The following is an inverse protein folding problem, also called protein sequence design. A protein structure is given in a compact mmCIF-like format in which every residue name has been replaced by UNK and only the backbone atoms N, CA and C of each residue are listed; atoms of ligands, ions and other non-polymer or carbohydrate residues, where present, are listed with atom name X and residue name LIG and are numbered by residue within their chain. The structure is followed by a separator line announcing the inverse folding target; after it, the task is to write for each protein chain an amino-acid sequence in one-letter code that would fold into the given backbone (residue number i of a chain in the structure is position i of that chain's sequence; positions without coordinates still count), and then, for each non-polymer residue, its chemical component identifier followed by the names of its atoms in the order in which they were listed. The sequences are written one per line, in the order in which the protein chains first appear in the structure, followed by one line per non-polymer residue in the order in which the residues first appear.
data_IF_590402680513
#
_entry.id   IF_590402680513
#
_cell.length_a   1.000
_cell.length_b   1.000
_cell.length_c   1.000
_cell.angle_alpha   90.00
_cell.angle_beta   90.00
_cell.angle_gamma   90.00
#
_symmetry.space_group_name_H-M   'P 1'
#
loop_
_entity.id
_entity.type
_entity.pdbx_description
1 polymer ?
#
# COMPACT_ATOMS: atom_id res chain seq x y z
N UNK A 1 -41.34 -32.73 16.43
CA UNK A 1 -41.39 -30.98 17.13
C UNK A 1 -40.57 -31.12 17.86
N UNK A 2 -38.92 -30.33 17.62
CA UNK A 2 -38.28 -29.45 18.45
C UNK A 2 -36.99 -29.21 17.53
N UNK A 3 -36.96 -27.35 17.93
CA UNK A 3 -35.87 -26.34 17.68
C UNK A 3 -34.99 -26.20 18.43
N UNK A 4 -34.11 -26.41 18.03
CA UNK A 4 -33.17 -25.21 19.29
C UNK A 4 -31.80 -25.06 18.37
N UNK A 5 -31.76 -23.94 17.94
CA UNK A 5 -30.45 -22.95 17.40
C UNK A 5 -29.56 -22.88 18.04
N UNK A 6 -28.23 -22.68 17.62
CA UNK A 6 -27.09 -21.60 17.91
C UNK A 6 -26.23 -22.40 19.14
N UNK A 7 -24.67 -22.36 18.60
CA UNK A 7 -23.83 -21.29 18.63
C UNK A 7 -22.98 -21.46 17.02
N UNK A 8 -22.80 -20.81 16.64
CA UNK A 8 -21.73 -20.63 15.55
C UNK A 8 -20.62 -20.41 15.69
N UNK A 9 -19.51 -21.06 16.47
CA UNK A 9 -18.42 -21.03 16.88
C UNK A 9 -17.52 -20.56 16.27
N UNK A 10 -17.22 -18.56 15.82
CA UNK A 10 -16.43 -18.62 15.08
C UNK A 10 -14.72 -18.79 15.64
N UNK A 11 -14.22 -19.97 15.06
CA UNK A 11 -12.99 -20.28 15.78
C UNK A 11 -12.01 -18.68 15.39
N UNK A 12 -11.87 -18.14 16.46
CA UNK A 12 -10.64 -17.15 16.85
C UNK A 12 -9.39 -17.79 16.70
N UNK A 13 -9.32 -18.61 15.78
CA UNK A 13 -7.45 -18.74 15.37
C UNK A 13 -7.15 -16.82 15.43
N UNK A 14 -6.06 -16.08 16.03
CA UNK A 14 -5.30 -15.73 15.14
C UNK A 14 -5.03 -16.44 13.75
N UNK A 15 -5.05 -15.68 12.53
CA UNK A 15 -4.77 -16.19 11.66
C UNK A 15 -3.43 -16.00 11.52
N UNK A 16 -2.58 -17.23 11.46
CA UNK A 16 -0.74 -17.44 11.42
C UNK A 16 -0.40 -16.40 10.08
N UNK A 17 0.11 -15.30 10.21
CA UNK A 17 1.49 -14.51 9.07
C UNK A 17 1.59 -15.31 8.21
N UNK A 18 0.27 -15.44 7.39
CA UNK A 18 0.51 -16.52 6.46
C UNK A 18 -0.06 -16.24 4.95
N UNK A 19 0.56 -15.08 4.78
CA UNK A 19 1.08 -14.73 3.14
C UNK A 19 2.31 -13.61 2.87
N UNK A 20 3.02 -13.40 4.18
CA UNK A 20 4.12 -11.94 4.05
C UNK A 20 5.43 -12.78 3.86
N UNK A 21 6.10 -14.26 3.78
CA UNK A 21 7.44 -14.16 3.51
C UNK A 21 8.01 -14.08 2.29
N UNK A 22 7.37 -13.78 1.13
CA UNK A 22 7.91 -13.62 -0.14
C UNK A 22 8.15 -12.16 -0.09
N UNK A 23 7.52 -10.96 0.83
CA UNK A 23 7.64 -9.44 0.66
C UNK A 23 8.53 -9.22 1.90
N UNK A 24 8.90 -10.00 2.62
CA UNK A 24 10.00 -9.61 3.50
C UNK A 24 11.16 -10.01 2.93
N UNK A 25 11.24 -10.78 2.28
CA UNK A 25 12.77 -10.47 0.70
C UNK A 25 13.03 -8.93 0.48
N UNK A 26 11.84 -8.70 -0.09
CA UNK A 26 11.44 -7.06 -0.95
C UNK A 26 11.61 -6.06 0.03
N UNK A 27 10.98 -6.24 1.48
CA UNK A 27 10.97 -5.12 2.44
C UNK A 27 11.95 -3.53 2.10
N UNK A 28 11.47 -2.81 2.14
CA UNK A 28 12.07 -1.29 1.47
C UNK A 28 12.91 -1.39 2.57
N UNK A 29 14.04 -0.70 2.66
CA UNK A 29 15.00 -0.45 4.20
C UNK A 29 13.82 0.79 4.64
N UNK A 30 13.85 0.62 6.07
CA UNK A 30 12.79 1.36 6.47
C UNK A 30 13.36 2.99 6.79
N UNK A 31 14.89 3.10 6.71
CA UNK A 31 15.77 4.27 7.19
C UNK A 31 15.64 4.89 5.52
N UNK A 32 15.54 4.22 4.33
CA UNK A 32 15.04 5.01 3.11
C UNK A 32 13.65 5.47 3.28
N UNK A 33 13.21 4.57 3.35
CA UNK A 33 11.87 5.24 3.45
C UNK A 33 11.27 6.11 4.01
N UNK A 34 12.15 6.28 5.37
CA UNK A 34 12.03 8.08 6.47
C UNK A 34 12.58 9.39 5.75
N UNK A 35 13.66 8.65 4.98
CA UNK A 35 14.54 9.56 4.49
C UNK A 35 13.20 10.33 2.95
N UNK A 36 12.95 9.32 2.24
CA UNK A 36 12.15 9.67 1.38
C UNK A 36 10.81 10.39 1.75
N UNK A 37 10.07 10.54 2.70
CA UNK A 37 9.40 11.36 3.43
C UNK A 37 10.05 12.69 3.58
N UNK A 38 11.02 12.46 4.51
CA UNK A 38 11.79 13.42 4.93
C UNK A 38 12.12 14.67 4.03
N UNK A 39 12.53 14.02 2.97
CA UNK A 39 13.20 14.47 1.13
C UNK A 39 12.15 15.53 0.53
N UNK A 40 10.88 15.03 0.81
CA UNK A 40 9.20 15.04 0.69
C UNK A 40 8.77 16.23 1.52
N UNK A 41 8.97 16.73 2.61
CA UNK A 41 8.78 17.62 3.17
C UNK A 41 7.54 17.02 4.17
N UNK A 42 7.37 15.91 4.53
CA UNK A 42 6.33 15.26 5.00
C UNK A 42 6.82 14.59 6.35
N UNK A 43 6.26 14.92 7.56
CA UNK A 43 6.01 13.97 8.91
C UNK A 43 6.50 12.48 8.60
N UNK A 44 7.42 12.48 9.15
CA UNK A 44 7.87 10.61 9.41
C UNK A 44 6.77 10.31 10.65
N UNK A 45 5.66 9.26 9.98
CA UNK A 45 4.49 9.12 11.15
C UNK A 45 4.07 7.48 10.23
N UNK A 46 3.89 6.17 10.87
CA UNK A 46 3.39 5.26 10.78
C UNK A 46 2.22 5.19 10.13
N UNK A 47 1.51 5.79 9.58
CA UNK A 47 0.47 6.04 8.00
C UNK A 47 1.27 6.19 6.96
N UNK A 48 2.14 7.21 7.34
CA UNK A 48 3.19 7.12 5.49
C UNK A 48 3.96 6.59 5.67
N UNK A 49 4.50 5.97 6.68
CA UNK A 49 5.58 4.72 6.03
C UNK A 49 4.55 3.68 5.56
N UNK A 50 3.75 2.91 6.39
CA UNK A 50 3.08 1.75 5.59
C UNK A 50 2.81 2.02 4.31
N UNK A 51 1.77 3.34 4.14
CA UNK A 51 1.27 3.53 2.59
C UNK A 51 2.20 3.84 1.61
N UNK A 52 3.48 4.62 1.86
CA UNK A 52 4.89 4.28 1.46
C UNK A 52 5.16 2.97 0.90
N UNK A 53 5.47 2.02 2.10
CA UNK A 53 5.95 0.71 1.87
C UNK A 53 5.70 0.21 0.68
N UNK A 54 4.02 0.02 0.89
CA UNK A 54 3.27 -0.56 -0.20
C UNK A 54 3.45 -0.48 -1.37
N UNK A 55 3.37 1.27 -1.80
CA UNK A 55 3.64 2.09 -3.06
C UNK A 55 5.04 1.14 -3.56
N UNK A 56 5.77 1.43 -2.42
CA UNK A 56 7.25 0.83 -3.18
C UNK A 56 7.41 -0.80 -3.54
N UNK A 57 7.15 -2.00 -2.61
CA UNK A 57 6.35 -2.78 -3.44
C UNK A 57 5.87 -3.18 -4.41
N UNK A 58 4.52 -2.17 -4.61
CA UNK A 58 3.76 -2.57 -5.57
C UNK A 58 4.65 -1.44 -7.19
N UNK A 59 5.71 -0.53 -7.19
CA UNK A 59 6.51 -0.57 -7.75
C UNK A 59 7.62 -1.19 -8.43
N UNK A 60 7.90 -2.49 -7.62
CA UNK A 60 8.48 -3.46 -7.66
C UNK A 60 7.83 -4.44 -8.62
N UNK A 61 6.64 -4.10 -8.86
CA UNK A 61 5.55 -5.08 -9.05
C UNK A 61 5.34 -4.88 -10.76
N UNK A 62 5.86 -3.64 -11.18
CA UNK A 62 5.78 -2.74 -12.15
C UNK A 62 4.51 -2.23 -12.22
N UNK A 63 3.90 -2.27 -11.10
CA UNK A 63 2.49 -1.91 -11.02
C UNK A 63 2.03 -0.28 -10.16
N UNK A 64 0.35 0.35 -10.78
CA UNK A 64 -0.17 1.40 -9.86
C UNK A 64 -0.88 0.94 -8.98
N UNK A 65 -1.18 1.29 -8.09
CA UNK A 65 -2.26 0.97 -7.57
C UNK A 65 -3.17 1.73 -6.91
N UNK A 66 -4.78 0.99 -6.64
CA UNK A 66 -6.23 1.78 -6.24
C UNK A 66 -6.04 2.05 -5.06
N UNK A 67 -6.41 3.64 -4.54
CA UNK A 67 -6.91 3.83 -3.13
C UNK A 67 -7.33 2.46 -2.27
N UNK A 68 -8.68 1.91 -3.24
CA UNK A 68 -9.33 0.62 -2.21
C UNK A 68 -8.16 -0.76 -2.08
N UNK A 69 -7.46 -0.65 -2.88
CA UNK A 69 -6.25 -2.14 -3.27
C UNK A 69 -5.21 -2.04 -2.30
N UNK A 70 -4.83 -0.84 -2.21
CA UNK A 70 -3.71 -0.06 -0.74
C UNK A 70 -4.50 -0.19 0.50
N UNK A 71 -5.71 0.22 0.86
CA UNK A 71 -6.47 -0.07 2.08
C UNK A 71 -7.27 -1.60 2.03
N UNK A 72 -6.97 -2.31 1.66
CA UNK A 72 -6.83 -3.70 1.61
C UNK A 72 -5.62 -4.54 2.14
N UNK A 73 -4.56 -4.24 1.64
CA UNK A 73 -3.13 -4.51 2.28
C UNK A 73 -3.01 -4.32 3.24
N UNK A 74 -3.45 -2.75 3.56
CA UNK A 74 -3.00 -2.09 5.14
C UNK A 74 -3.94 -2.64 5.53
N UNK A 75 -5.02 -2.95 5.68
CA UNK A 75 -6.11 -4.21 6.45
C UNK A 75 -5.28 -5.49 7.05
N UNK A 76 -4.93 -6.06 5.77
CA UNK A 76 -4.80 -7.64 6.33
C UNK A 76 -3.02 -7.31 6.32
N UNK A 77 -2.60 -6.35 6.67
CA UNK A 77 -1.20 -5.84 7.85
C UNK A 77 -1.58 -5.10 9.19
N UNK A 78 -2.58 -5.53 9.45
CA UNK A 78 -3.13 -5.09 10.64
C UNK A 78 -3.48 -3.43 11.07
N UNK A 79 -2.95 -2.73 10.39
CA UNK A 79 -3.20 -1.46 10.23
C UNK A 79 -4.50 -0.81 10.52
N UNK A 80 -5.15 -0.17 11.18
CA UNK A 80 -6.47 -0.19 11.55
C UNK A 80 -6.47 1.61 10.42
N UNK A 81 -5.96 1.50 9.76
CA UNK A 81 -6.36 2.54 9.03
C UNK A 81 -7.55 2.60 8.06
N UNK A 82 -8.25 3.94 8.10
CA UNK A 82 -9.94 4.06 7.63
C UNK A 82 -9.53 4.30 6.12
N UNK A 83 -10.14 3.85 4.92
CA UNK A 83 -10.23 4.19 3.12
C UNK A 83 -10.09 6.04 3.11
N UNK A 84 -10.78 6.62 3.97
CA UNK A 84 -10.35 7.90 4.49
C UNK A 84 -8.98 8.83 4.64
N UNK A 85 -8.67 7.70 5.54
CA UNK A 85 -7.26 8.13 6.19
C UNK A 85 -6.29 7.99 5.40
N UNK A 86 -6.74 6.51 4.37
CA UNK A 86 -5.59 6.49 2.87
C UNK A 86 -5.58 7.60 2.07
N UNK A 87 -6.62 7.38 1.49
CA UNK A 87 -6.95 8.69 0.32
C UNK A 87 -6.55 9.83 0.97
N UNK A 88 -6.55 10.54 1.97
CA UNK A 88 -5.86 11.84 2.92
C UNK A 88 -4.46 11.77 2.44
N UNK A 89 -3.72 10.60 3.12
CA UNK A 89 -2.37 10.19 2.90
C UNK A 89 -1.83 10.40 1.75
N UNK A 90 -2.39 10.08 0.91
CA UNK A 90 -2.07 9.63 -0.76
C UNK A 90 -2.12 11.15 -1.27
N UNK A 91 -3.65 11.91 -0.77
CA UNK A 91 -3.74 13.23 -1.53
C UNK A 91 -2.36 14.11 -1.22
N UNK A 92 -2.11 14.32 0.08
CA UNK A 92 -0.56 14.78 0.85
C UNK A 92 0.39 14.47 0.25
N UNK A 93 0.86 13.19 -0.38
CA UNK A 93 2.07 12.36 -0.58
C UNK A 93 2.06 13.02 -1.96
N UNK A 94 0.92 13.05 -2.86
CA UNK A 94 0.61 13.44 -4.09
C UNK A 94 1.37 15.19 -4.28
N UNK A 95 1.07 16.05 -3.25
CA UNK A 95 1.28 17.46 -2.99
C UNK A 95 2.44 17.64 -3.20
N UNK A 96 3.12 16.47 -2.06
CA UNK A 96 4.78 16.74 -2.05
C UNK A 96 5.48 16.05 -3.23
N UNK A 97 4.78 15.62 -4.08
CA UNK A 97 5.60 15.13 -5.12
C UNK A 97 6.15 13.28 -4.88
N UNK A 98 5.79 13.03 -3.89
CA UNK A 98 6.19 11.80 -3.27
C UNK A 98 5.51 10.63 -4.07
N UNK A 99 4.13 10.72 -4.73
CA UNK A 99 3.51 9.81 -5.08
C UNK A 99 2.71 10.47 -6.79
N UNK A 100 2.44 9.94 -6.93
CA UNK A 100 1.60 10.68 -9.09
C UNK A 100 0.69 9.64 -8.63
N UNK A 101 -0.53 10.98 -9.28
CA UNK A 101 -1.81 10.07 -9.29
C UNK A 101 -2.31 9.69 -11.04
N UNK A 102 -2.57 8.51 -11.04
CA UNK A 102 -2.65 7.93 -12.61
C UNK A 102 -4.10 8.01 -12.99
N UNK A 103 -4.55 8.82 -13.11
CA UNK A 103 -6.14 9.12 -12.72
C UNK A 103 -6.89 9.20 -11.58
N UNK A 104 -8.19 8.82 -12.09
CA UNK A 104 -9.53 9.00 -10.41
C UNK A 104 -8.90 8.63 -9.02
N UNK A 105 -8.67 7.33 -9.20
CA UNK A 105 -8.18 6.50 -8.23
C UNK A 105 -6.67 5.86 -8.01
N UNK A 106 -5.97 5.60 -9.20
CA UNK A 106 -5.25 4.89 -8.82
C UNK A 106 -3.36 5.83 -8.74
N UNK A 107 -2.73 5.21 -7.99
CA UNK A 107 -1.18 6.00 -7.25
C UNK A 107 -0.19 5.60 -7.44
N UNK A 108 0.80 5.86 -8.06
CA UNK A 108 2.59 5.44 -7.83
C UNK A 108 3.22 6.03 -7.61
N UNK A 109 4.16 5.04 -6.94
CA UNK A 109 5.52 6.02 -6.86
C UNK A 109 6.02 6.74 -7.51
N UNK A 110 6.90 8.06 -7.56
CA UNK A 110 7.37 8.88 -8.57
C UNK A 110 8.69 7.92 -8.83
N UNK A 111 8.75 8.16 -10.28
CA UNK A 111 9.93 7.60 -10.64
C UNK A 111 10.95 7.93 -10.22
N UNK A 112 11.68 8.45 -10.01
CA UNK A 112 12.87 9.32 -9.89
C UNK A 112 13.26 8.32 -8.15
N UNK A 113 12.11 7.96 -7.03
CA UNK A 113 12.11 7.21 -6.32
C UNK A 113 11.70 6.13 -6.06
N UNK A 114 11.08 5.17 -7.18
CA UNK A 114 10.70 3.84 -7.42
C UNK A 114 12.15 3.06 -8.04
N UNK A 115 12.37 2.19 -7.08
CA UNK A 115 13.76 1.04 -7.49
C UNK A 115 14.20 1.10 -8.83
N UNK A 116 14.48 1.47 -9.48
CA UNK A 116 14.71 1.16 -11.01
C UNK A 116 14.88 -0.47 -11.33
N UNK A 117 13.36 -0.65 -11.54
CA UNK A 117 13.32 -1.49 -12.07
C UNK A 117 12.78 -1.87 -13.18
N UNK A 118 13.43 -1.56 -14.29
CA UNK A 118 12.96 -1.83 -15.87
C UNK A 118 11.77 -0.99 -16.22
N UNK A 119 12.20 0.15 -16.63
CA UNK A 119 10.92 0.91 -17.20
C UNK A 119 10.44 0.34 -18.55
N UNK A 120 9.37 -0.16 -17.91
CA UNK A 120 8.30 -0.95 -19.17
C UNK A 120 7.97 0.22 -19.93
N UNK A 121 7.81 -0.12 -21.29
CA UNK A 121 6.91 1.33 -22.09
C UNK A 121 5.64 0.45 -22.02
N UNK A 122 4.93 1.51 -21.62
CA UNK A 122 3.32 1.59 -21.34
C UNK A 122 3.12 1.45 -23.04
N UNK A 123 2.87 0.33 -23.20
CA UNK A 123 2.43 0.30 -24.24
C UNK A 123 0.95 0.96 -24.44
N UNK A 124 1.54 1.66 -25.57
CA UNK A 124 0.15 2.28 -25.78
C UNK A 124 -1.33 1.40 -26.92
N UNK A 125 -2.02 0.94 -26.09
CA UNK A 125 -2.88 0.25 -26.64
C UNK A 125 -3.84 0.92 -27.33
N UNK A 126 -3.72 1.53 -28.93
CA UNK A 126 -4.85 1.94 -29.42
C UNK A 126 -4.12 1.81 -31.00
N UNK A 127 -4.05 0.69 -31.69
CA UNK A 127 -4.30 1.08 -33.08
C UNK A 127 -5.76 -0.47 -33.44
#
# INVERSE_FOLDING_TARGET
MQVRANVQAKPLLPTPLRAMDKDALLAPDPRRLREMLRRAGLKTSMPRLKVLEILYLASWEGGELSSRRLHERLQDAGEPLTLVSVRQVLGRMVDSGLVIAEGAHRYRLAPNLAPTGDQRPRSNSAA
#
